data_IF_538628563517
#
_entry.id   IF_538628563517
#
_cell.length_a   1.000
_cell.length_b   1.000
_cell.length_c   1.000
_cell.angle_alpha   90.00
_cell.angle_beta   90.00
_cell.angle_gamma   90.00
#
_symmetry.space_group_name_H-M   'P 1'
#
loop_
_entity.id
_entity.type
_entity.pdbx_description
1 polymer ?
#
# COMPACT_ATOMS: atom_id res chain seq x y z
N UNK A 1 21.58 -22.28 2.80
CA UNK A 1 22.90 -21.59 3.44
C UNK A 1 24.31 -22.00 2.24
N UNK A 2 24.97 -21.12 1.48
CA UNK A 2 26.36 -21.01 0.74
C UNK A 2 27.20 -21.36 1.42
N UNK A 3 28.58 -22.33 0.67
CA UNK A 3 29.98 -21.82 1.44
C UNK A 3 30.19 -20.99 2.03
N UNK A 4 29.82 -19.62 1.00
CA UNK A 4 30.33 -18.41 1.46
C UNK A 4 29.45 -18.04 2.56
N UNK A 5 28.37 -18.25 2.69
CA UNK A 5 27.66 -18.20 3.88
C UNK A 5 28.58 -18.39 5.33
N UNK A 6 28.48 -19.20 5.13
CA UNK A 6 29.21 -19.95 6.24
C UNK A 6 29.91 -19.97 7.19
N UNK A 7 31.24 -19.35 6.02
CA UNK A 7 32.23 -18.57 6.22
C UNK A 7 32.77 -17.54 7.05
N UNK A 8 31.27 -16.54 6.06
CA UNK A 8 31.05 -15.29 6.65
C UNK A 8 30.27 -15.13 8.01
N UNK A 9 29.50 -16.01 8.52
CA UNK A 9 29.05 -16.69 9.10
C UNK A 9 29.72 -16.69 10.77
N UNK A 10 31.20 -17.88 10.60
CA UNK A 10 31.84 -18.05 11.37
C UNK A 10 33.11 -16.80 11.69
N UNK A 11 32.98 -15.70 10.57
CA UNK A 11 33.47 -14.05 10.76
C UNK A 11 33.27 -13.55 11.96
N UNK A 12 31.85 -13.34 11.22
CA UNK A 12 30.97 -12.46 12.40
C UNK A 12 31.06 -13.36 13.86
N UNK A 13 30.93 -14.40 13.97
CA UNK A 13 30.83 -15.01 15.96
C UNK A 13 31.50 -14.57 16.55
N UNK A 14 33.09 -13.99 15.81
CA UNK A 14 34.09 -13.80 16.43
C UNK A 14 34.20 -12.03 17.00
N UNK A 15 33.02 -11.14 16.75
CA UNK A 15 33.06 -9.83 16.58
C UNK A 15 31.61 -10.18 17.12
N UNK A 16 30.84 -10.14 16.60
CA UNK A 16 29.56 -9.79 17.10
C UNK A 16 28.71 -10.55 18.80
N UNK A 17 27.70 -10.26 19.23
CA UNK A 17 26.84 -10.61 20.46
C UNK A 17 26.17 -11.96 19.92
N UNK A 18 26.05 -12.73 20.50
CA UNK A 18 24.74 -14.11 20.23
C UNK A 18 23.68 -13.67 19.78
N UNK A 19 23.12 -12.37 20.79
CA UNK A 19 21.68 -11.97 19.80
C UNK A 19 21.58 -11.37 18.88
N UNK A 20 23.15 -10.74 17.65
CA UNK A 20 23.11 -10.07 16.47
C UNK A 20 23.67 -10.95 15.64
N UNK A 21 23.78 -12.41 16.19
CA UNK A 21 24.37 -13.15 15.25
C UNK A 21 22.80 -13.91 14.63
N UNK A 22 22.29 -14.04 15.94
CA UNK A 22 20.78 -14.48 15.36
C UNK A 22 19.92 -13.89 14.27
N UNK A 23 19.92 -12.62 13.76
CA UNK A 23 20.23 -11.57 13.09
C UNK A 23 20.64 -12.08 11.72
N UNK A 24 21.88 -12.13 11.99
CA UNK A 24 23.05 -12.51 10.52
C UNK A 24 22.24 -13.93 10.03
N UNK A 25 22.36 -14.61 11.18
CA UNK A 25 21.86 -16.13 10.70
C UNK A 25 20.84 -16.17 10.05
N UNK A 26 19.55 -15.72 10.14
CA UNK A 26 18.48 -15.84 9.78
C UNK A 26 18.46 -15.30 8.46
N UNK A 27 19.22 -13.71 8.22
CA UNK A 27 19.31 -13.25 6.75
C UNK A 27 19.80 -14.41 6.05
N UNK A 28 21.30 -15.05 6.29
CA UNK A 28 21.75 -16.24 5.41
C UNK A 28 21.24 -17.81 4.99
N UNK A 29 20.15 -18.00 6.29
CA UNK A 29 19.52 -18.62 5.73
C UNK A 29 18.27 -18.57 4.67
N UNK A 30 17.90 -17.53 4.77
CA UNK A 30 16.82 -16.95 3.82
C UNK A 30 17.10 -17.04 2.47
N UNK A 31 18.54 -16.81 2.67
CA UNK A 31 19.37 -16.53 1.18
C UNK A 31 19.42 -14.74 0.76
N UNK A 32 19.43 -13.93 1.49
CA UNK A 32 19.86 -13.05 1.31
C UNK A 32 21.57 -12.61 1.25
N UNK A 33 21.84 -12.12 0.35
CA UNK A 33 23.23 -11.53 -0.15
C UNK A 33 23.97 -11.07 0.78
N UNK A 34 24.86 -12.19 0.93
CA UNK A 34 25.98 -11.61 1.66
C UNK A 34 26.73 -10.18 1.60
N UNK A 35 26.58 -9.91 0.81
CA UNK A 35 26.82 -8.24 0.55
C UNK A 35 25.90 -6.99 1.57
N UNK A 36 25.01 -7.52 1.29
CA UNK A 36 24.08 -7.08 2.23
C UNK A 36 23.85 -6.95 3.91
N UNK A 37 24.04 -8.42 4.23
CA UNK A 37 24.25 -9.04 5.74
C UNK A 37 25.78 -8.23 5.84
N UNK A 38 26.43 -7.90 5.10
CA UNK A 38 27.52 -7.19 5.84
C UNK A 38 27.64 -5.80 5.65
N UNK A 39 26.77 -4.93 5.11
CA UNK A 39 26.21 -3.40 5.18
C UNK A 39 25.40 -3.20 6.78
N UNK A 40 24.54 -4.32 7.34
CA UNK A 40 23.60 -4.95 8.44
C UNK A 40 25.21 -4.87 9.64
N UNK A 41 25.52 -5.54 9.35
CA UNK A 41 26.73 -6.47 10.27
C UNK A 41 27.50 -4.68 10.58
N UNK A 42 28.25 -4.14 9.26
CA UNK A 42 29.35 -2.93 9.80
C UNK A 42 28.27 -1.20 9.99
N UNK A 43 26.76 -1.49 10.09
CA UNK A 43 26.33 -0.09 11.01
C UNK A 43 26.14 -0.67 12.31
N UNK A 44 26.83 -1.71 12.73
CA UNK A 44 27.30 -1.84 14.27
C UNK A 44 25.62 -1.28 15.07
N UNK A 45 24.44 -1.56 14.56
CA UNK A 45 23.16 -1.57 15.38
C UNK A 45 23.19 -3.02 16.23
N UNK A 46 22.23 -2.12 17.00
CA UNK A 46 21.44 -3.28 17.90
C UNK A 46 20.89 -4.34 17.57
N UNK A 47 21.30 -5.65 18.11
CA UNK A 47 20.57 -6.59 17.59
C UNK A 47 19.36 -6.43 17.40
N UNK A 48 17.94 -6.23 18.29
CA UNK A 48 16.82 -5.62 16.98
C UNK A 48 16.19 -4.88 16.21
N UNK A 49 17.61 -3.75 15.86
CA UNK A 49 17.34 -2.89 14.92
C UNK A 49 17.54 -3.79 13.58
N UNK A 50 19.12 -4.36 13.78
CA UNK A 50 19.66 -4.98 12.95
C UNK A 50 18.61 -6.30 12.62
N UNK A 51 17.47 -7.08 13.33
CA UNK A 51 16.63 -8.45 13.11
C UNK A 51 15.78 -7.27 12.25
N UNK A 52 15.27 -5.87 12.41
CA UNK A 52 14.48 -5.15 11.53
C UNK A 52 14.58 -5.07 9.98
N UNK A 53 15.98 -4.99 10.37
CA UNK A 53 16.41 -4.67 8.70
C UNK A 53 16.25 -5.88 8.08
N UNK A 54 17.18 -6.90 8.72
CA UNK A 54 17.01 -8.30 7.72
C UNK A 54 15.96 -8.88 7.39
N UNK A 55 14.62 -8.84 8.26
CA UNK A 55 12.96 -8.70 7.66
C UNK A 55 12.77 -8.06 6.77
N UNK A 56 13.14 -7.01 6.65
CA UNK A 56 12.72 -5.49 5.33
C UNK A 56 13.61 -6.32 4.46
N UNK A 57 14.55 -6.31 4.37
CA UNK A 57 15.16 -7.42 2.91
C UNK A 57 14.83 -8.57 2.87
N UNK A 58 14.35 -9.57 3.52
CA UNK A 58 13.76 -10.62 3.22
C UNK A 58 12.45 -10.57 2.61
N UNK A 59 11.75 -8.86 2.80
CA UNK A 59 10.24 -8.26 2.21
C UNK A 59 10.74 -7.70 1.14
N UNK A 60 12.02 -7.63 0.68
CA UNK A 60 12.26 -7.40 -0.93
C UNK A 60 12.49 -6.07 -0.74
N UNK A 61 12.83 -5.16 0.68
CA UNK A 61 13.02 -3.87 0.81
C UNK A 61 14.18 -3.35 0.22
N UNK A 62 14.83 -2.92 -0.79
CA UNK A 62 16.29 -2.52 -1.07
C UNK A 62 16.92 -0.92 -0.63
N UNK A 63 16.35 -0.42 0.51
CA UNK A 63 17.24 1.05 0.90
C UNK A 63 17.94 0.42 2.04
N UNK A 64 18.85 -0.53 1.87
CA UNK A 64 19.66 -0.82 3.14
C UNK A 64 20.66 -0.15 3.42
N UNK A 65 20.95 0.76 2.55
CA UNK A 65 22.04 2.12 3.23
C UNK A 65 21.31 3.18 3.75
N UNK A 66 20.00 3.75 3.63
CA UNK A 66 19.10 4.53 4.49
C UNK A 66 18.83 3.88 5.88
N UNK A 67 18.29 3.01 5.99
CA UNK A 67 17.74 1.85 7.00
C UNK A 67 19.24 1.80 8.18
N UNK A 68 20.42 1.40 7.21
CA UNK A 68 21.76 1.36 8.01
C UNK A 68 22.40 2.84 8.74
N UNK A 69 22.10 3.75 7.72
CA UNK A 69 22.87 5.02 8.21
C UNK A 69 21.88 5.73 9.32
N UNK A 70 20.84 5.56 9.46
CA UNK A 70 19.87 6.07 10.35
C UNK A 70 19.96 5.65 11.53
N UNK A 71 19.54 6.22 12.50
CA UNK A 71 19.91 6.39 14.33
C UNK A 71 18.16 6.02 14.10
N UNK A 72 17.79 4.98 13.89
CA UNK A 72 16.53 4.66 13.87
C UNK A 72 16.22 3.31 15.30
N UNK A 73 14.97 3.22 16.02
CA UNK A 73 14.88 2.38 16.63
C UNK A 73 14.04 1.21 15.76
N UNK A 74 14.49 -0.08 16.43
CA UNK A 74 14.03 -1.05 15.77
C UNK A 74 11.92 -1.19 15.38
N UNK A 75 11.31 0.60 16.33
CA UNK A 75 9.67 0.63 15.84
C UNK A 75 9.80 1.47 14.94
N UNK A 76 10.91 2.35 14.53
CA UNK A 76 10.80 3.47 13.56
C UNK A 76 11.12 2.40 12.47
N UNK A 77 12.23 1.62 12.47
CA UNK A 77 12.55 0.71 11.47
C UNK A 77 11.71 0.24 10.37
N UNK A 78 10.96 -0.26 11.31
CA UNK A 78 9.39 -1.32 10.99
C UNK A 78 8.40 -0.44 10.49
N UNK A 79 8.05 0.99 10.81
CA UNK A 79 7.25 2.24 9.85
C UNK A 79 8.04 2.28 9.16
N UNK A 80 9.28 2.41 8.80
CA UNK A 80 10.04 2.97 7.23
C UNK A 80 9.58 1.61 6.05
N UNK A 81 10.26 0.29 6.96
CA UNK A 81 10.14 -1.18 5.97
C UNK A 81 8.24 -0.79 5.31
N UNK A 82 7.41 -0.61 6.23
CA UNK A 82 6.02 -1.18 5.77
C UNK A 82 5.67 -0.15 5.07
N UNK A 83 6.05 0.93 5.19
CA UNK A 83 5.86 2.20 4.18
C UNK A 83 6.05 2.12 2.60
N UNK A 84 7.49 1.58 2.21
CA UNK A 84 8.40 0.73 1.10
C UNK A 84 7.45 -0.05 0.56
N UNK A 85 7.19 -1.05 1.63
CA UNK A 85 6.30 -2.22 1.53
C UNK A 85 4.67 -1.81 0.94
N UNK A 86 4.22 -1.13 0.87
CA UNK A 86 2.85 -0.43 0.69
C UNK A 86 3.23 -0.01 -0.50
N UNK A 87 4.33 0.70 -1.24
CA UNK A 87 4.63 1.13 -2.32
C UNK A 87 5.16 2.15 -2.08
N UNK A 88 5.05 3.44 -1.19
CA UNK A 88 5.68 4.70 -0.97
C UNK A 88 7.24 4.59 -1.10
N UNK A 89 7.35 5.85 -2.58
CA UNK A 89 8.77 5.67 -2.87
C UNK A 89 10.10 6.26 -1.58
N UNK A 90 11.28 6.34 -1.54
CA UNK A 90 11.94 7.11 -0.63
C UNK A 90 12.08 8.05 -0.46
N UNK A 91 11.26 8.96 -1.12
CA UNK A 91 11.20 10.79 -0.79
C UNK A 91 9.91 10.77 -0.26
N UNK A 92 8.86 9.77 -0.32
CA UNK A 92 7.90 10.20 0.76
C UNK A 92 8.04 9.28 2.28
N UNK A 93 8.84 8.05 2.26
CA UNK A 93 9.16 8.05 3.18
C UNK A 93 9.91 8.86 4.27
N UNK A 94 11.04 9.63 3.66
CA UNK A 94 12.10 10.23 4.25
C UNK A 94 11.21 11.68 4.89
N UNK A 95 9.77 11.85 4.49
CA UNK A 95 8.92 12.84 4.88
C UNK A 95 8.19 12.53 6.53
N UNK A 96 8.49 11.40 6.27
CA UNK A 96 8.37 11.11 8.17
C UNK A 96 8.98 10.28 8.60
N UNK A 97 10.32 9.61 7.70
CA UNK A 97 11.20 8.54 8.88
C UNK A 97 12.36 9.61 9.74
N UNK A 98 11.62 10.63 10.33
CA UNK A 98 12.77 11.55 11.53
C UNK A 98 13.04 10.78 12.26
N UNK A 99 14.34 10.45 12.80
CA UNK A 99 15.11 10.20 14.35
C UNK A 99 14.74 10.12 15.09
N UNK A 100 13.83 11.87 15.23
CA UNK A 100 13.14 12.44 16.67
C UNK A 100 11.58 11.75 16.79
N UNK A 101 10.79 11.19 15.90
CA UNK A 101 9.83 11.14 15.21
C UNK A 101 9.43 9.79 15.97
N UNK A 102 8.68 9.62 17.39
CA UNK A 102 8.48 8.08 17.46
C UNK A 102 7.74 7.62 16.49
N UNK A 103 7.85 6.53 16.59
CA UNK A 103 7.12 4.86 15.42
C UNK A 103 5.78 5.52 15.85
N UNK A 104 4.62 5.66 16.87
CA UNK A 104 4.00 6.04 16.68
C UNK A 104 3.57 6.94 15.91
N UNK A 105 3.85 7.95 15.72
CA UNK A 105 3.74 9.64 14.57
C UNK A 105 4.07 8.89 13.33
N UNK A 106 5.42 8.24 13.43
CA UNK A 106 5.88 8.03 12.00
C UNK A 106 4.65 6.91 11.42
N UNK A 107 4.34 5.89 12.04
CA UNK A 107 2.76 5.04 11.20
C UNK A 107 1.45 5.89 11.27
N UNK A 108 1.48 7.08 12.10
CA UNK A 108 0.14 7.97 11.79
C UNK A 108 0.30 9.12 10.67
N UNK A 109 1.52 8.92 9.77
CA UNK A 109 1.94 10.41 8.78
C UNK A 109 2.34 9.09 7.39
N UNK A 110 2.28 7.61 8.13
CA UNK A 110 2.72 6.80 6.58
C UNK A 110 1.27 6.20 6.20
N UNK A 111 0.25 6.21 7.50
CA UNK A 111 -0.95 5.55 6.63
C UNK A 111 -1.68 6.80 5.96
N UNK A 112 -1.59 7.94 6.51
CA UNK A 112 -1.63 9.65 5.61
C UNK A 112 -0.94 9.31 4.43
N UNK A 113 -0.09 9.34 4.04
CA UNK A 113 0.47 8.85 2.58
C UNK A 113 0.34 7.68 1.97
N UNK A 114 -0.33 6.83 2.19
CA UNK A 114 -0.74 5.21 1.43
C UNK A 114 -2.12 5.62 1.51
N UNK A 115 -2.72 6.05 2.13
CA UNK A 115 -4.34 6.17 1.96
C UNK A 115 -4.31 7.94 0.61
N UNK A 116 -3.22 8.53 0.59
CA UNK A 116 -3.11 9.22 -0.19
C UNK A 116 -2.84 9.11 -1.69
N UNK A 117 -2.19 8.12 -1.71
CA UNK A 117 -1.43 7.49 -3.02
C UNK A 117 -2.52 6.77 -3.43
N UNK A 118 -3.06 5.57 -2.43
CA UNK A 118 -4.26 4.71 -3.05
C UNK A 118 -5.68 5.65 -4.03
N UNK A 119 -5.97 6.79 -3.55
CA UNK A 119 -6.44 7.57 -3.82
C UNK A 119 -6.34 8.30 -5.17
N UNK A 120 -4.66 8.48 -5.66
CA UNK A 120 -4.47 9.17 -6.53
C UNK A 120 -4.34 7.92 -7.73
N UNK A 121 -4.17 6.88 -6.87
CA UNK A 121 -4.06 5.45 -8.43
C UNK A 121 -5.48 4.98 -8.52
N UNK A 122 -6.44 5.17 -7.92
CA UNK A 122 -7.97 4.96 -8.57
C UNK A 122 -8.03 5.79 -9.58
N UNK A 123 -8.32 5.19 -11.69
CA UNK A 123 -7.99 5.31 -12.16
C UNK A 123 -8.82 6.63 -12.44
N UNK A 124 -8.75 7.81 -12.66
CA UNK A 124 -9.38 8.61 -13.34
C UNK A 124 -10.86 8.10 -13.98
N UNK A 125 -10.46 7.25 -14.87
CA UNK A 125 -11.38 6.37 -15.69
C UNK A 125 -12.30 5.51 -14.91
N UNK A 126 -12.14 4.89 -13.60
CA UNK A 126 -12.96 4.58 -13.24
C UNK A 126 -14.17 5.27 -12.30
N UNK A 127 -13.71 6.67 -11.73
CA UNK A 127 -14.38 7.35 -11.42
C UNK A 127 -15.43 8.11 -12.65
N UNK A 128 -14.45 8.82 -13.16
CA UNK A 128 -15.62 9.00 -14.56
C UNK A 128 -16.32 7.93 -15.34
N UNK A 129 -16.37 6.69 -14.91
CA UNK A 129 -17.16 5.41 -15.69
C UNK A 129 -18.47 5.30 -14.49
N UNK A 130 -17.93 5.58 -13.10
CA UNK A 130 -18.94 5.78 -12.11
C UNK A 130 -20.22 6.66 -12.11
N UNK A 131 -19.46 7.79 -12.44
CA UNK A 131 -20.30 9.02 -12.87
C UNK A 131 -21.05 9.08 -14.34
N UNK A 132 -20.40 8.38 -15.26
CA UNK A 132 -21.19 8.44 -16.58
C UNK A 132 -22.39 6.97 -16.78
N UNK A 133 -22.17 6.30 -15.46
CA UNK A 133 -22.78 4.97 -15.12
C UNK A 133 -24.07 5.34 -14.21
N UNK A 134 -23.86 6.37 -13.22
CA UNK A 134 -24.96 7.32 -13.04
C UNK A 134 -26.08 8.35 -14.03
N UNK A 135 -25.40 8.66 -14.84
CA UNK A 135 -25.57 9.51 -15.64
C UNK A 135 -26.46 8.98 -16.83
N UNK A 136 -25.94 7.56 -17.34
CA UNK A 136 -26.90 6.59 -18.00
C UNK A 136 -28.00 5.70 -16.74
N UNK A 137 -28.36 5.64 -15.91
CA UNK A 137 -29.37 5.13 -14.79
C UNK A 137 -30.29 6.50 -14.87
N UNK A 138 -29.72 8.12 -14.81
CA UNK A 138 -30.92 9.27 -14.47
C UNK A 138 -31.66 8.88 -15.91
N UNK A 139 -30.57 8.96 -17.38
CA UNK A 139 -31.38 8.68 -18.48
C UNK A 139 -32.67 7.81 -18.34
N UNK A 140 -31.90 6.36 -18.24
CA UNK A 140 -33.17 5.31 -18.42
C UNK A 140 -34.41 5.77 -17.76
N UNK A 141 -34.21 5.94 -16.60
CA UNK A 141 -35.32 6.43 -15.54
C UNK A 141 -36.23 7.56 -16.29
N UNK A 142 -35.42 8.56 -17.15
CA UNK A 142 -36.52 9.55 -17.44
C UNK A 142 -36.90 8.87 -18.58
N UNK A 143 -36.23 8.19 -19.21
CA UNK A 143 -36.97 7.60 -20.71
C UNK A 143 -38.41 6.82 -20.14
N UNK A 144 -38.21 5.97 -19.26
CA UNK A 144 -39.26 5.27 -18.99
C UNK A 144 -40.33 5.96 -18.07
N UNK A 145 -40.02 6.52 -17.54
CA UNK A 145 -40.95 7.87 -16.96
C UNK A 145 -41.63 8.58 -18.14
N UNK A 146 -41.19 8.45 -19.97
CA UNK A 146 -42.02 9.37 -20.44
C UNK A 146 -42.37 8.33 -21.40
N UNK A 147 -42.27 7.47 -21.76
CA UNK A 147 -42.93 6.02 -22.10
C UNK A 147 -44.39 5.78 -21.56
N UNK A 148 -44.15 5.44 -20.25
CA UNK A 148 -45.24 5.58 -18.92
C UNK A 148 -46.32 6.57 -19.18
N UNK A 149 -46.03 7.98 -19.31
CA UNK A 149 -46.98 8.96 -19.60
C UNK A 149 -47.36 9.09 -20.72
N UNK A 150 -46.65 8.93 -21.88
CA UNK A 150 -47.20 8.48 -22.94
C UNK A 150 -48.14 7.51 -22.78
N UNK A 151 -47.98 6.10 -22.63
CA UNK A 151 -48.89 5.24 -22.71
C UNK A 151 -50.04 5.74 -21.62
N UNK A 152 -50.15 6.09 -20.60
CA UNK A 152 -51.39 6.86 -20.05
C UNK A 152 -51.96 7.29 -20.95
N UNK A 153 -51.20 8.74 -21.86
CA UNK A 153 -52.11 9.78 -22.02
C UNK A 153 -52.87 8.88 -23.53
N UNK A 154 -52.01 7.81 -24.22
CA UNK A 154 -52.83 7.13 -25.62
C UNK A 154 -54.15 6.73 -24.99
N UNK A 155 -53.73 5.95 -23.72
CA UNK A 155 -55.05 5.44 -22.73
C UNK A 155 -56.24 6.32 -22.21
N UNK A 156 -55.71 7.23 -22.11
CA UNK A 156 -56.90 8.37 -22.05
C UNK A 156 -57.53 8.86 -23.48
N UNK A 157 -56.53 8.96 -24.39
CA UNK A 157 -56.99 9.27 -26.02
C UNK A 157 -58.44 9.06 -26.23
N UNK A 158 -57.90 7.10 -25.87
CA UNK A 158 -58.59 6.16 -26.82
C UNK A 158 -60.49 6.08 -25.61
N UNK A 159 -60.13 6.32 -24.30
CA UNK A 159 -61.54 6.39 -23.64
C UNK A 159 -62.29 7.52 -23.97
N UNK A 160 -61.51 8.62 -24.54
CA UNK A 160 -62.29 9.80 -24.91
C UNK A 160 -63.24 9.59 -26.18
N UNK A 161 -62.24 8.81 -26.91
CA UNK A 161 -62.39 8.72 -28.37
C UNK A 161 -63.90 7.79 -28.30
N UNK A 162 -63.90 6.84 -27.35
CA UNK A 162 -65.47 6.05 -27.21
C UNK A 162 -66.09 6.69 -26.37
N UNK A 163 -65.89 7.88 -25.41
CA UNK A 163 -67.35 8.58 -24.53
C UNK A 163 -67.96 9.31 -25.90
N UNK A 164 -67.36 9.48 -26.64
CA UNK A 164 -67.69 10.89 -27.78
C UNK A 164 -68.45 10.23 -28.90
N UNK A 165 -68.42 9.11 -29.26
CA UNK A 165 -68.87 8.13 -29.84
C UNK A 165 -70.36 7.60 -29.17
N UNK A 166 -70.29 7.70 -28.47
CA UNK A 166 -71.75 7.30 -27.96
C UNK A 166 -73.01 8.49 -27.34
N UNK A 167 -72.48 9.33 -27.93
CA UNK A 167 -73.54 10.63 -27.68
C UNK A 167 -74.15 11.22 -29.18
N UNK A 168 -73.86 10.12 -30.37
CA UNK A 168 -74.73 10.54 -31.20
C UNK A 168 -75.79 9.66 -31.86
#
# INVERSE_FOLDING_TARGET
>A
MTVEGQRYLEECRKVLKEEQMDAVSMGLDFGLPVSDIQKVVKSNQEAPVMKAIIIGLMEGIGEIDFLCEGNYNQFQVREIVEGLKNGLDLEEVKTYAGNELPASRMRTMRIQLEESKAKEEVPKDEEMRSYMKNLMGIMEQSIQQFRESNDRFTALSSLVKEHVVEEK
#
